data_IF_499101143885
#
_entry.id   IF_499101143885
#
_cell.length_a   1.000
_cell.length_b   1.000
_cell.length_c   1.000
_cell.angle_alpha   90.00
_cell.angle_beta   90.00
_cell.angle_gamma   90.00
#
_symmetry.space_group_name_H-M   'P 1'
#
loop_
_entity.id
_entity.type
_entity.pdbx_description
1 polymer ?
#
# COMPACT_ATOMS: atom_id res chain seq x y z
N UNK A 1 -26.06 -17.76 -23.25
CA UNK A 1 -26.54 -17.74 -22.31
C UNK A 1 -27.93 -17.43 -22.54
N UNK A 2 -28.60 -16.67 -23.53
CA UNK A 2 -29.49 -16.33 -23.85
C UNK A 2 -30.18 -17.65 -24.53
N UNK A 3 -29.29 -18.59 -25.24
CA UNK A 3 -30.06 -19.88 -25.69
C UNK A 3 -30.60 -20.77 -23.99
N UNK A 4 -29.39 -20.63 -23.06
CA UNK A 4 -30.54 -21.34 -21.61
C UNK A 4 -31.30 -20.36 -21.22
N UNK A 5 -31.24 -19.13 -21.30
CA UNK A 5 -32.44 -18.83 -21.00
C UNK A 5 -34.07 -18.71 -21.39
N UNK A 6 -33.88 -18.79 -23.13
CA UNK A 6 -34.89 -19.39 -24.06
C UNK A 6 -35.47 -20.29 -23.61
N UNK A 7 -34.30 -21.81 -23.73
CA UNK A 7 -35.07 -22.78 -23.13
C UNK A 7 -35.56 -23.12 -21.93
N UNK A 8 -35.34 -22.58 -20.83
CA UNK A 8 -36.05 -22.20 -19.50
C UNK A 8 -37.33 -20.97 -19.35
N UNK A 9 -37.22 -20.20 -20.58
CA UNK A 9 -38.80 -19.60 -20.89
C UNK A 9 -39.69 -20.54 -21.39
N UNK A 10 -39.17 -21.86 -22.27
CA UNK A 10 -40.03 -22.51 -23.10
C UNK A 10 -40.29 -23.44 -22.18
N UNK A 11 -39.55 -23.73 -21.12
CA UNK A 11 -39.39 -25.28 -20.04
C UNK A 11 -40.83 -24.58 -18.93
N UNK A 12 -40.32 -23.23 -18.52
CA UNK A 12 -41.81 -22.48 -17.58
C UNK A 12 -42.48 -22.07 -17.96
N UNK A 13 -42.81 -21.67 -18.94
CA UNK A 13 -44.03 -20.96 -19.28
C UNK A 13 -43.83 -19.29 -18.90
N UNK A 14 -43.10 -19.00 -18.12
CA UNK A 14 -42.95 -17.88 -17.80
C UNK A 14 -41.88 -16.27 -18.31
N UNK A 15 -42.62 -15.62 -18.88
CA UNK A 15 -42.26 -14.21 -19.33
C UNK A 15 -41.22 -13.76 -18.45
N UNK A 16 -39.91 -14.12 -18.44
CA UNK A 16 -38.66 -13.53 -17.43
C UNK A 16 -38.65 -11.93 -18.00
N UNK A 17 -39.21 -11.45 -17.39
CA UNK A 17 -38.79 -10.13 -17.36
C UNK A 17 -37.24 -9.33 -16.84
N UNK A 18 -36.42 -8.72 -17.84
CA UNK A 18 -35.22 -8.19 -17.57
C UNK A 18 -34.41 -8.18 -16.60
N UNK A 19 -35.58 -7.58 -15.30
CA UNK A 19 -35.37 -7.60 -13.94
C UNK A 19 -35.00 -8.94 -13.20
N UNK A 20 -36.03 -9.89 -13.86
CA UNK A 20 -36.08 -11.31 -13.36
C UNK A 20 -34.64 -12.36 -13.10
N UNK A 21 -34.61 -11.55 -14.69
CA UNK A 21 -33.24 -12.55 -15.07
C UNK A 21 -31.97 -12.04 -14.70
N UNK A 22 -32.15 -10.61 -14.12
CA UNK A 22 -30.79 -9.75 -13.60
C UNK A 22 -30.77 -10.62 -12.26
N UNK A 23 -31.82 -10.89 -11.07
CA UNK A 23 -31.81 -11.21 -10.10
C UNK A 23 -31.48 -12.61 -9.74
N UNK A 24 -31.61 -13.21 -10.37
CA UNK A 24 -31.38 -14.78 -11.06
C UNK A 24 -29.10 -14.44 -10.91
N UNK A 25 -28.85 -14.33 -11.87
CA UNK A 25 -28.06 -14.24 -12.75
C UNK A 25 -27.22 -13.46 -11.28
N UNK A 26 -27.55 -12.52 -10.04
CA UNK A 26 -26.86 -12.72 -8.90
C UNK A 26 -27.10 -13.21 -7.96
N UNK A 27 -27.95 -14.00 -7.97
CA UNK A 27 -28.22 -15.36 -7.09
C UNK A 27 -27.77 -16.46 -7.67
N UNK A 28 -27.01 -16.93 -8.43
CA UNK A 28 -26.48 -17.35 -9.02
C UNK A 28 -24.78 -17.45 -8.73
N UNK A 29 -24.12 -15.99 -8.79
CA UNK A 29 -23.07 -15.36 -8.61
C UNK A 29 -22.54 -15.48 -7.08
N UNK A 30 -23.90 -15.25 -6.60
CA UNK A 30 -24.20 -15.40 -4.71
C UNK A 30 -23.60 -16.54 -4.53
N UNK A 31 -24.53 -17.20 -4.73
CA UNK A 31 -24.38 -19.00 -4.42
C UNK A 31 -22.93 -19.38 -4.72
N UNK A 32 -22.79 -19.45 -5.87
CA UNK A 32 -21.00 -19.64 -6.38
C UNK A 32 -20.21 -19.01 -5.75
N UNK A 33 -20.06 -18.24 -4.86
CA UNK A 33 -18.97 -17.31 -4.15
C UNK A 33 -19.37 -17.91 -2.80
N UNK A 34 -20.90 -17.90 -2.17
CA UNK A 34 -20.62 -18.75 -1.40
C UNK A 34 -19.95 -20.35 -0.89
N UNK A 35 -20.55 -21.08 -2.33
CA UNK A 35 -19.90 -21.97 -2.03
C UNK A 35 -18.35 -22.63 -2.35
N UNK A 36 -17.87 -21.56 -3.29
CA UNK A 36 -16.33 -21.79 -3.10
C UNK A 36 -15.64 -21.45 -1.83
N UNK A 37 -16.60 -19.58 -1.31
CA UNK A 37 -15.66 -19.29 0.11
C UNK A 37 -15.68 -21.00 0.99
N UNK A 38 -17.18 -21.30 1.44
CA UNK A 38 -17.05 -22.82 1.86
C UNK A 38 -16.24 -23.92 1.24
N UNK A 39 -15.67 -24.22 0.36
CA UNK A 39 -14.56 -25.08 -0.04
C UNK A 39 -13.20 -24.63 0.15
N UNK A 40 -13.10 -23.59 -0.17
CA UNK A 40 -11.63 -22.56 0.44
C UNK A 40 -11.66 -22.87 1.73
N UNK A 41 -12.30 -22.33 1.92
CA UNK A 41 -12.07 -22.18 4.16
C UNK A 41 -12.30 -23.73 4.94
N UNK A 42 -13.28 -24.52 4.56
CA UNK A 42 -13.34 -26.28 4.90
C UNK A 42 -12.04 -27.03 4.57
N UNK A 43 -11.98 -27.21 2.99
CA UNK A 43 -11.07 -27.99 2.81
C UNK A 43 -9.26 -27.58 2.27
N UNK A 44 -9.33 -26.28 2.15
CA UNK A 44 -8.14 -26.03 1.75
C UNK A 44 -7.26 -25.66 3.58
N UNK A 45 -8.01 -24.44 3.83
CA UNK A 45 -7.59 -23.89 5.19
C UNK A 45 -7.12 -25.18 6.39
N UNK A 46 -8.13 -25.99 6.25
CA UNK A 46 -8.56 -26.91 7.17
C UNK A 46 -7.23 -27.64 6.77
N UNK A 47 -7.35 -28.12 5.64
CA UNK A 47 -6.05 -29.64 5.36
C UNK A 47 -5.05 -28.86 5.44
N UNK A 48 -4.59 -27.65 5.32
CA UNK A 48 -3.23 -27.53 5.23
C UNK A 48 -2.90 -26.91 6.91
N UNK A 49 -3.93 -26.24 7.56
CA UNK A 49 -3.42 -26.05 8.75
C UNK A 49 -3.37 -27.08 9.58
N UNK A 50 -3.85 -28.43 9.29
CA UNK A 50 -3.82 -29.59 10.30
C UNK A 50 -2.34 -30.64 9.60
N UNK A 51 -2.09 -30.35 8.37
CA UNK A 51 -0.84 -30.68 7.87
C UNK A 51 0.29 -29.91 7.90
N UNK A 52 -0.29 -28.69 8.11
CA UNK A 52 1.26 -27.76 9.19
C UNK A 52 1.69 -27.92 10.80
N UNK A 53 0.45 -28.08 11.17
CA UNK A 53 0.71 -28.68 12.63
C UNK A 53 1.25 -29.78 12.92
N UNK A 54 0.90 -31.20 12.00
CA UNK A 54 1.49 -32.11 12.31
C UNK A 54 2.83 -32.46 11.88
N UNK A 55 3.47 -31.45 10.78
CA UNK A 55 4.91 -31.06 10.61
C UNK A 55 5.48 -30.15 11.38
N UNK A 56 6.86 -31.30 11.22
CA UNK A 56 8.08 -30.25 12.51
C UNK A 56 8.59 -29.53 11.29
N UNK A 57 8.24 -29.45 10.13
CA UNK A 57 8.97 -28.12 9.50
C UNK A 57 8.68 -27.12 10.18
N UNK A 58 9.42 -26.11 10.31
CA UNK A 58 9.72 -24.30 11.00
C UNK A 58 9.22 -23.91 9.67
N UNK A 59 9.19 -23.40 8.49
CA UNK A 59 8.79 -22.68 7.62
C UNK A 59 7.21 -22.92 7.54
N UNK A 60 6.84 -23.93 7.41
CA UNK A 60 5.07 -24.42 7.54
C UNK A 60 4.14 -23.62 8.62
N UNK A 61 4.86 -23.75 9.51
CA UNK A 61 4.50 -22.73 11.03
C UNK A 61 4.51 -22.03 10.58
N UNK A 62 5.71 -21.25 10.23
CA UNK A 62 5.65 -19.47 10.21
C UNK A 62 4.54 -18.92 9.04
N UNK A 63 4.31 -20.00 7.84
CA UNK A 63 3.25 -19.79 6.98
C UNK A 63 1.95 -19.40 7.20
N UNK A 64 1.39 -20.72 8.13
CA UNK A 64 0.44 -20.53 9.20
C UNK A 64 0.12 -19.75 10.11
N UNK A 65 0.88 -19.14 10.83
CA UNK A 65 1.14 -17.94 11.43
C UNK A 65 0.51 -16.61 11.20
N UNK A 66 1.17 -16.47 9.85
CA UNK A 66 1.36 -14.94 9.12
C UNK A 66 -0.23 -15.08 8.15
N UNK A 67 -1.76 -16.49 8.40
CA UNK A 67 -2.36 -16.09 7.56
C UNK A 67 -2.01 -15.85 6.20
N UNK A 68 -1.12 -16.48 5.77
CA UNK A 68 -1.03 -16.32 4.33
C UNK A 68 -1.91 -17.27 3.27
N UNK A 69 -2.31 -18.53 3.70
CA UNK A 69 -3.20 -19.12 2.98
C UNK A 69 -4.74 -18.40 2.84
N UNK A 70 -4.56 -17.92 4.19
CA UNK A 70 -6.49 -17.37 4.15
C UNK A 70 -6.39 -15.87 3.49
N UNK A 71 -4.90 -15.02 3.32
CA UNK A 71 -5.28 -14.15 2.75
C UNK A 71 -5.51 -14.39 0.58
N UNK A 72 -4.45 -15.30 0.16
CA UNK A 72 -4.32 -15.68 -1.22
C UNK A 72 -5.81 -16.89 -1.53
N UNK A 73 -6.59 -17.15 -0.36
CA UNK A 73 -8.12 -17.85 -0.74
C UNK A 73 -9.13 -16.76 -1.27
N UNK A 74 -9.01 -15.60 -0.22
CA UNK A 74 -10.21 -14.73 -0.85
C UNK A 74 -9.74 -13.68 -1.98
N UNK A 75 -8.18 -13.97 -1.94
CA UNK A 75 -7.71 -13.30 -3.38
C UNK A 75 -8.67 -14.06 -4.46
N UNK A 76 -8.01 -15.33 -4.52
CA UNK A 76 -8.69 -16.41 -5.44
C UNK A 76 -10.23 -15.81 -5.45
N UNK A 77 -10.82 -15.91 -4.04
CA UNK A 77 -12.31 -15.97 -4.44
C UNK A 77 -12.61 -14.91 -5.22
N UNK A 78 -12.27 -13.76 -4.77
CA UNK A 78 -12.13 -12.51 -5.48
C UNK A 78 -12.00 -12.35 -7.07
N UNK A 79 -11.11 -12.70 -7.61
CA UNK A 79 -10.50 -13.56 -9.38
C UNK A 79 -11.74 -14.31 -9.70
N UNK A 80 -12.30 -15.19 -8.91
CA UNK A 80 -13.78 -15.97 -9.44
C UNK A 80 -14.95 -15.40 -9.62
N UNK A 81 -14.88 -14.37 -8.42
CA UNK A 81 -16.39 -13.50 -8.37
C UNK A 81 -16.47 -12.41 -9.63
N UNK A 82 -15.17 -12.06 -10.14
CA UNK A 82 -15.05 -10.94 -11.11
C UNK A 82 -14.61 -12.18 -12.31
N UNK A 83 -14.26 -12.63 -12.82
CA UNK A 83 -14.60 -13.83 -14.14
C UNK A 83 -15.84 -14.30 -14.14
N UNK A 84 -17.06 -14.55 -12.92
CA UNK A 84 -18.23 -14.99 -13.35
C UNK A 84 -18.83 -13.16 -13.60
N UNK A 85 -18.47 -12.35 -12.91
CA UNK A 85 -19.33 -10.86 -13.37
C UNK A 85 -18.77 -10.38 -14.73
N UNK A 86 -17.78 -10.95 -15.40
CA UNK A 86 -17.32 -10.45 -16.82
C UNK A 86 -17.98 -11.75 -18.03
N UNK A 87 -18.36 -12.85 -17.52
CA UNK A 87 -18.80 -13.46 -18.12
C UNK A 87 -20.28 -13.90 -18.38
N UNK A 88 -20.84 -13.73 -17.06
CA UNK A 88 -22.79 -13.73 -17.42
C UNK A 88 -23.55 -11.98 -16.81
N UNK A 89 -22.60 -10.89 -16.55
CA UNK A 89 -23.39 -9.55 -17.32
C UNK A 89 -22.69 -9.44 -18.20
N UNK A 90 -23.93 -8.80 -18.79
CA UNK A 90 -24.13 -7.61 -20.39
C UNK A 90 -22.98 -6.85 -19.68
N UNK A 91 -22.32 -6.41 -21.07
CA UNK A 91 -21.14 -5.35 -20.57
C UNK A 91 -22.12 -4.39 -20.82
N UNK A 92 -21.93 -3.41 -20.20
CA UNK A 92 -22.66 -2.07 -20.65
C UNK A 92 -23.64 -1.55 -19.57
N UNK A 93 -24.07 -2.63 -18.62
CA UNK A 93 -25.30 -2.46 -17.27
C UNK A 93 -24.45 -1.57 -16.27
N UNK A 94 -25.18 -1.04 -15.80
CA UNK A 94 -24.42 -0.25 -14.47
C UNK A 94 -24.13 -1.00 -13.33
N UNK A 95 -24.79 -2.22 -13.07
CA UNK A 95 -24.81 -3.17 -11.95
C UNK A 95 -23.53 -4.05 -12.57
N UNK A 96 -23.18 -4.23 -14.05
CA UNK A 96 -22.01 -5.05 -14.18
C UNK A 96 -20.54 -4.36 -13.69
N UNK A 97 -20.84 -2.81 -13.64
CA UNK A 97 -19.64 -2.34 -13.75
C UNK A 97 -19.50 -2.14 -12.34
N UNK A 98 -20.49 -2.05 -11.85
CA UNK A 98 -20.37 -1.72 -9.94
C UNK A 98 -19.68 -3.35 -9.88
N UNK A 99 -20.38 -4.20 -10.18
CA UNK A 99 -19.99 -5.65 -9.34
C UNK A 99 -18.96 -5.99 -9.89
N UNK A 100 -18.07 -5.54 -11.12
CA UNK A 100 -16.62 -5.67 -11.59
C UNK A 100 -15.91 -5.00 -10.55
N UNK A 101 -16.00 -3.57 -10.58
CA UNK A 101 -15.66 -2.55 -9.82
C UNK A 101 -15.13 -3.13 -8.55
N UNK A 102 -16.70 -3.39 -7.66
CA UNK A 102 -16.34 -4.00 -5.90
C UNK A 102 -15.12 -5.22 -6.05
N UNK A 103 -15.42 -6.47 -7.38
CA UNK A 103 -14.75 -7.61 -7.23
C UNK A 103 -12.87 -7.40 -7.41
N UNK A 104 -12.40 -6.34 -8.40
CA UNK A 104 -11.48 -5.93 -8.55
C UNK A 104 -10.80 -5.03 -7.27
N UNK A 105 -11.43 -4.02 -6.58
CA UNK A 105 -11.38 -3.52 -5.44
C UNK A 105 -10.99 -4.63 -4.70
N UNK A 106 -11.98 -5.84 -4.03
CA UNK A 106 -11.57 -6.80 -3.28
C UNK A 106 -10.09 -7.41 -3.64
N UNK A 107 -10.07 -7.64 -4.61
CA UNK A 107 -8.91 -8.37 -5.48
C UNK A 107 -7.77 -8.00 -5.07
N UNK A 108 -7.65 -6.50 -5.31
CA UNK A 108 -6.36 -5.62 -4.90
C UNK A 108 -6.12 -5.46 -3.58
N UNK A 109 -7.14 -5.43 -2.56
CA UNK A 109 -6.71 -5.05 -0.87
C UNK A 109 -6.31 -6.45 -0.73
N UNK A 110 -6.72 -7.77 -1.16
CA UNK A 110 -6.15 -9.11 -1.03
C UNK A 110 -5.33 -9.25 -1.09
N UNK A 111 -4.90 -8.54 -2.66
CA UNK A 111 -3.73 -9.28 -2.97
C UNK A 111 -2.58 -8.23 -2.05
N UNK A 112 -2.39 -7.23 -1.74
CA UNK A 112 -1.76 -6.65 -1.19
C UNK A 112 -1.38 -7.03 0.17
N UNK A 113 -2.99 -7.33 1.03
CA UNK A 113 -2.39 -8.20 2.23
C UNK A 113 -1.66 -9.55 2.13
N UNK A 114 -2.10 -10.49 1.08
CA UNK A 114 -1.06 -11.15 0.86
C UNK A 114 0.47 -10.91 0.79
N UNK A 115 0.67 -10.20 -0.44
CA UNK A 115 2.06 -9.48 -0.74
C UNK A 115 2.55 -9.51 0.90
N UNK A 116 1.88 -8.51 2.02
CA UNK A 116 2.01 -8.62 3.13
C UNK A 116 2.53 -9.75 4.20
N UNK A 117 1.80 -10.21 4.31
CA UNK A 117 1.30 -11.63 4.75
C UNK A 117 3.20 -12.17 3.96
N UNK A 118 3.35 -12.60 2.94
CA UNK A 118 4.64 -12.98 1.95
C UNK A 118 6.00 -12.23 3.06
N UNK A 119 5.85 -11.39 2.80
CA UNK A 119 6.76 -10.36 3.59
C UNK A 119 6.50 -10.74 5.08
N UNK A 120 6.17 -11.30 6.06
CA UNK A 120 5.87 -11.31 7.31
C UNK A 120 6.78 -12.61 7.33
N UNK A 121 6.02 -13.72 6.35
CA UNK A 121 6.93 -14.90 6.22
C UNK A 121 8.23 -14.96 5.90
N UNK A 122 9.05 -14.18 5.24
CA UNK A 122 10.30 -13.71 5.08
C UNK A 122 10.80 -12.94 5.89
N UNK A 123 10.24 -12.55 6.65
CA UNK A 123 10.91 -11.76 7.77
C UNK A 123 11.23 -12.28 8.81
N UNK A 124 9.91 -13.22 9.01
CA UNK A 124 10.20 -14.14 10.55
C UNK A 124 11.50 -15.00 10.29
N UNK A 125 11.19 -15.68 8.63
CA UNK A 125 12.46 -17.18 8.33
C UNK A 125 13.66 -16.75 8.38
N UNK A 126 13.92 -14.78 7.99
CA UNK A 126 15.32 -14.05 8.06
C UNK A 126 15.58 -13.99 9.31
N UNK A 127 14.90 -13.49 10.34
CA UNK A 127 15.12 -13.52 11.96
C UNK A 127 15.85 -14.95 12.45
N UNK A 128 15.62 -15.82 11.96
CA UNK A 128 15.73 -17.35 12.92
C UNK A 128 17.26 -17.89 12.45
N UNK A 129 18.39 -16.80 11.15
CA UNK A 129 19.42 -16.97 10.89
C UNK A 129 20.62 -15.85 11.70
N UNK A 130 21.51 -16.25 12.18
CA UNK A 130 22.26 -15.83 13.37
C UNK A 130 23.39 -14.03 12.48
N UNK A 131 23.06 -14.31 11.68
CA UNK A 131 23.72 -13.28 10.44
C UNK A 131 22.39 -12.41 10.20
N UNK A 132 21.22 -12.36 10.12
CA UNK A 132 20.17 -11.51 10.50
C UNK A 132 20.26 -10.73 11.78
N UNK A 133 20.44 -10.70 12.61
CA UNK A 133 20.17 -10.54 13.96
C UNK A 133 20.44 -8.99 14.12
N UNK A 134 21.80 -9.07 13.37
CA UNK A 134 22.25 -7.32 13.61
C UNK A 134 21.72 -6.86 12.90
N UNK A 135 20.84 -7.04 11.86
CA UNK A 135 20.42 -5.78 10.37
C UNK A 135 19.08 -5.61 11.04
N UNK A 136 18.93 -4.16 10.71
CA UNK A 136 17.40 -3.57 11.07
C UNK A 136 16.01 -3.95 10.10
N UNK A 137 16.07 -5.15 9.90
CA UNK A 137 14.87 -6.24 8.74
C UNK A 137 14.15 -5.86 8.75
N UNK A 138 13.53 -5.82 9.98
CA UNK A 138 11.92 -5.23 10.46
C UNK A 138 11.92 -3.64 9.98
N UNK A 139 12.65 -2.62 9.91
CA UNK A 139 12.39 -1.33 9.38
C UNK A 139 12.14 -1.52 7.61
N UNK A 140 13.38 -2.47 7.28
CA UNK A 140 13.22 -2.26 5.61
C UNK A 140 11.73 -2.74 5.35
N UNK A 141 11.64 -4.28 5.67
CA UNK A 141 10.47 -4.74 5.47
C UNK A 141 8.92 -3.59 5.47
N UNK A 142 9.07 -2.75 6.72
CA UNK A 142 8.21 -1.62 6.97
C UNK A 142 8.20 -0.76 5.80
N UNK A 143 9.18 -0.57 5.57
CA UNK A 143 9.51 0.72 4.30
C UNK A 143 8.37 0.20 3.02
N UNK A 144 9.14 -1.17 2.41
CA UNK A 144 8.16 -2.05 1.49
C UNK A 144 7.17 -2.40 1.74
N UNK A 145 6.46 -2.41 2.66
CA UNK A 145 5.22 -2.97 3.23
C UNK A 145 4.19 -1.39 2.78
N UNK A 146 4.85 -0.32 3.32
CA UNK A 146 4.79 1.23 3.29
C UNK A 146 4.54 1.77 1.77
N UNK A 147 5.52 1.09 0.87
CA UNK A 147 5.69 1.54 -0.10
C UNK A 147 4.64 0.90 -1.24
N UNK A 148 4.68 -0.34 -0.66
CA UNK A 148 3.88 -1.23 -1.52
C UNK A 148 2.18 -0.90 -1.59
N UNK A 149 1.50 -0.52 -0.50
CA UNK A 149 0.05 0.46 0.13
C UNK A 149 0.02 1.60 -0.72
N UNK A 150 1.17 2.58 -0.21
CA UNK A 150 0.91 3.57 -1.50
C UNK A 150 0.52 3.46 -3.02
N UNK A 151 1.51 2.40 -3.51
CA UNK A 151 1.34 1.92 -4.84
C UNK A 151 -0.18 1.68 -5.28
N UNK A 152 -0.84 0.63 -4.20
CA UNK A 152 -1.63 -0.44 -4.58
C UNK A 152 -3.13 0.77 -4.00
N UNK A 153 -2.56 1.44 -3.16
CA UNK A 153 -3.77 2.66 -3.02
C UNK A 153 -3.78 3.88 -4.11
N UNK A 154 -3.17 4.36 -4.84
CA UNK A 154 -2.99 4.74 -5.98
C UNK A 154 -3.85 4.17 -7.24
N UNK A 155 -3.52 2.63 -7.46
CA UNK A 155 -4.23 1.82 -8.25
C UNK A 155 -5.79 1.77 -7.76
N UNK A 156 -5.77 1.93 -6.84
CA UNK A 156 -7.35 1.59 -6.18
C UNK A 156 -8.41 2.54 -6.50
N UNK A 157 -7.82 4.07 -5.97
CA UNK A 157 -8.37 5.65 -6.27
C UNK A 157 -8.22 5.53 -7.60
N UNK A 158 -7.30 5.28 -9.20
CA UNK A 158 -6.93 5.09 -10.31
C UNK A 158 -8.63 4.53 -10.86
N UNK A 159 -8.87 3.41 -9.94
CA UNK A 159 -9.91 2.82 -10.61
C UNK A 159 -11.44 2.88 -10.48
N UNK A 160 -11.51 3.75 -9.12
CA UNK A 160 -12.55 4.15 -8.80
C UNK A 160 -13.25 5.59 -9.51
N UNK A 161 -11.80 6.51 -9.96
CA UNK A 161 -12.06 7.67 -10.45
C UNK A 161 -12.35 7.10 -12.07
N UNK A 162 -11.94 5.90 -12.68
CA UNK A 162 -11.79 5.91 -13.83
C UNK A 162 -10.32 6.13 -14.72
N UNK A 163 -9.71 6.08 -14.57
CA UNK A 163 -8.35 7.34 -14.72
C UNK A 163 -7.43 6.53 -14.58
N UNK A 164 -6.57 7.14 -15.67
CA UNK A 164 -5.16 5.71 -15.57
C UNK A 164 -4.63 6.33 -14.45
N UNK A 165 -3.40 5.23 -13.67
CA UNK A 165 -2.66 5.10 -12.69
C UNK A 165 -1.23 6.42 -12.74
N UNK A 166 -1.10 6.47 -13.91
CA UNK A 166 0.05 7.24 -14.48
C UNK A 166 -0.39 8.57 -14.76
N UNK A 167 -1.26 9.07 -14.90
CA UNK A 167 -2.07 10.28 -14.53
C UNK A 167 -1.81 10.94 -12.84
N UNK A 168 -2.40 10.01 -12.21
CA UNK A 168 -2.26 10.59 -10.64
C UNK A 168 -0.72 10.10 -10.52
N UNK A 169 -0.25 9.37 -10.83
CA UNK A 169 1.12 9.24 -10.17
C UNK A 169 2.21 10.70 -10.72
N UNK A 170 1.60 11.09 -12.19
CA UNK A 170 2.45 12.12 -12.83
C UNK A 170 2.41 13.44 -12.06
N UNK A 171 0.88 13.57 -11.91
CA UNK A 171 0.74 14.81 -10.91
C UNK A 171 0.83 14.60 -9.23
N UNK A 172 0.60 13.71 -8.70
CA UNK A 172 1.75 13.53 -7.70
C UNK A 172 2.91 14.09 -7.53
N UNK A 173 3.66 13.34 -8.63
CA UNK A 173 5.23 13.72 -9.01
C UNK A 173 5.72 15.28 -9.00
N UNK A 174 4.74 15.89 -9.69
CA UNK A 174 4.80 17.34 -10.32
C UNK A 174 4.73 17.76 -8.93
N UNK A 175 3.50 17.65 -7.91
CA UNK A 175 3.17 18.06 -6.51
C UNK A 175 4.28 18.03 -5.47
N UNK A 176 5.19 16.67 -5.45
CA UNK A 176 6.11 16.51 -5.12
C UNK A 176 7.28 17.59 -5.27
N UNK A 177 7.59 17.80 -6.90
CA UNK A 177 8.26 18.39 -7.41
C UNK A 177 8.40 19.96 -6.72
N UNK A 178 7.46 20.58 -6.65
CA UNK A 178 6.86 21.93 -5.82
C UNK A 178 7.43 21.90 -4.56
N UNK A 179 6.66 20.78 -3.87
CA UNK A 179 6.98 20.85 -2.47
C UNK A 179 8.05 20.64 -2.15
N UNK A 180 9.22 20.09 -2.71
CA UNK A 180 10.65 19.90 -2.81
C UNK A 180 11.41 20.81 -3.15
N UNK A 181 10.54 22.18 -3.76
CA UNK A 181 11.23 23.45 -4.28
C UNK A 181 11.17 24.55 -3.42
N UNK A 182 9.77 24.23 -2.77
CA UNK A 182 9.38 25.44 -1.85
C UNK A 182 10.01 24.86 -0.27
N UNK A 183 10.39 23.64 0.39
CA UNK A 183 11.30 23.10 1.31
C UNK A 183 12.66 23.53 1.62
N UNK A 184 13.52 23.18 -0.66
CA UNK A 184 14.28 23.38 -0.16
C UNK A 184 15.02 24.46 1.20
N UNK A 185 15.04 25.84 0.60
CA UNK A 185 15.54 26.96 1.75
C UNK A 185 15.42 26.23 3.21
N UNK A 186 14.23 25.95 3.66
CA UNK A 186 14.09 25.61 5.08
C UNK A 186 14.94 25.02 5.68
N UNK A 187 15.09 23.29 4.37
CA UNK A 187 15.83 22.36 4.76
C UNK A 187 17.78 22.69 4.84
N UNK A 188 18.06 22.95 3.88
CA UNK A 188 18.96 24.28 3.54
C UNK A 188 19.43 24.77 5.22
N UNK A 189 18.47 25.90 5.51
CA UNK A 189 18.41 26.85 7.02
C UNK A 189 18.49 26.15 7.81
N UNK A 190 17.88 24.62 8.35
CA UNK A 190 17.66 23.98 9.57
C UNK A 190 19.19 22.79 9.61
N UNK A 191 19.83 22.42 8.28
CA UNK A 191 20.75 21.70 8.12
C UNK A 191 22.02 22.82 8.50
N UNK A 192 22.04 23.86 7.93
CA UNK A 192 23.51 25.11 8.46
C UNK A 192 23.04 25.16 9.99
N UNK A 193 21.90 25.70 10.41
CA UNK A 193 21.97 25.28 12.09
C UNK A 193 21.97 24.21 12.79
N UNK A 194 22.02 23.58 12.67
CA UNK A 194 22.53 22.07 13.11
C UNK A 194 24.24 22.22 12.97
N UNK A 195 24.77 22.19 11.84
CA UNK A 195 26.28 22.14 11.70
C UNK A 195 26.82 23.21 12.39
N UNK A 196 26.45 24.41 12.19
CA UNK A 196 26.89 25.29 12.86
C UNK A 196 26.61 25.09 14.74
N UNK A 197 25.83 24.59 15.03
CA UNK A 197 25.56 24.41 16.40
C UNK A 197 26.48 22.96 17.08
N UNK A 198 26.62 22.13 15.79
CA UNK A 198 27.52 20.91 15.99
C UNK A 198 28.84 21.26 16.24
N UNK A 199 28.96 22.19 15.27
CA UNK A 199 30.81 22.59 15.18
C UNK A 199 31.30 23.60 16.29
N UNK A 200 30.15 23.90 16.92
CA UNK A 200 30.61 25.04 18.03
C UNK A 200 30.88 26.14 17.59
N UNK A 201 30.48 27.08 16.19
CA UNK A 201 30.60 27.98 15.77
C UNK A 201 29.90 29.13 16.15
N UNK A 202 28.86 29.23 16.96
CA UNK A 202 28.14 30.01 17.78
C UNK A 202 27.98 29.88 19.09
N UNK A 203 28.73 30.67 19.82
CA UNK A 203 28.67 30.89 21.36
C UNK A 203 27.93 31.69 21.68
N UNK A 204 26.63 31.27 22.71
CA UNK A 204 25.99 32.30 23.37
C UNK A 204 26.13 33.34 23.66
N UNK A 205 26.32 34.22 23.03
CA UNK A 205 26.57 35.67 23.27
C UNK A 205 27.57 36.45 21.73
N UNK A 206 28.15 35.77 21.56
CA UNK A 206 29.03 36.32 19.59
C UNK A 206 27.40 36.90 18.61
N UNK A 207 27.03 37.43 18.36
CA UNK A 207 26.52 38.49 17.75
C UNK A 207 26.70 38.33 16.68
N UNK A 208 26.81 37.25 15.53
CA UNK A 208 27.23 37.12 14.32
C UNK A 208 26.86 38.81 13.88
N UNK A 209 28.11 38.90 13.36
CA UNK A 209 28.74 40.77 13.06
C UNK A 209 27.84 41.12 12.23
N UNK A 210 27.14 42.04 12.55
CA UNK A 210 26.46 43.02 11.90
C UNK A 210 26.25 43.47 9.85
N UNK A 211 26.23 42.57 9.19
CA UNK A 211 26.35 42.54 7.86
C UNK A 211 25.12 43.54 7.04
N UNK A 212 24.99 44.85 8.41
CA UNK A 212 24.32 45.99 7.65
C UNK A 212 25.49 47.12 7.88
N UNK A 213 26.88 46.71 7.81
CA UNK A 213 27.70 47.95 6.94
C UNK A 213 28.50 47.40 6.05
N UNK A 214 27.91 47.06 4.72
CA UNK A 214 29.18 46.51 4.07
C UNK A 214 28.95 48.16 2.81
N UNK A 215 28.94 49.38 3.31
CA UNK A 215 28.27 50.70 2.58
C UNK A 215 29.40 51.21 3.07
N UNK A 216 30.70 50.99 2.31
CA UNK A 216 31.64 52.30 2.23
C UNK A 216 32.82 52.07 3.76
N UNK A 217 34.41 51.85 2.98
CA UNK A 217 35.07 52.69 3.60
C UNK A 217 36.01 51.83 4.55
N UNK A 218 37.13 51.02 4.67
CA UNK A 218 38.22 50.84 5.29
C UNK A 218 38.90 52.07 6.02
N UNK A 219 38.45 52.28 7.54
CA UNK A 219 39.23 52.98 8.10
C UNK A 219 39.44 51.89 9.42
N UNK A 220 40.79 51.92 9.57
CA UNK A 220 41.21 50.88 10.79
C UNK A 220 41.03 52.11 11.91
N UNK A 221 40.13 51.47 12.57
CA UNK A 221 40.05 51.98 13.93
C UNK A 221 40.90 50.47 15.00
N UNK A 222 41.45 50.99 16.01
CA UNK A 222 42.52 50.39 16.55
C UNK A 222 41.75 49.33 17.67
N UNK A 223 42.07 47.98 17.67
CA UNK A 223 41.81 47.13 18.84
C UNK A 223 42.49 47.59 19.81
N UNK A 224 41.32 48.09 21.46
CA UNK A 224 41.72 48.46 22.07
C UNK A 224 41.78 46.75 23.20
N UNK A 225 43.31 46.54 23.12
CA UNK A 225 43.24 45.11 23.72
C UNK A 225 43.61 45.33 25.68
N UNK A 226 42.50 45.44 26.24
CA UNK A 226 42.16 45.61 27.64
C UNK A 226 42.72 44.91 28.62
N UNK A 227 44.09 45.00 28.38
CA UNK A 227 45.11 43.53 29.14
C UNK A 227 44.96 44.54 31.14
N UNK A 228 44.12 43.42 31.48
CA UNK A 228 44.39 43.94 33.46
C UNK A 228 45.14 42.67 33.30
N UNK A 229 45.81 43.17 33.81
CA UNK A 229 46.89 42.06 34.33
C UNK A 229 46.18 42.06 36.58
N UNK A 230 45.88 41.21 36.67
CA UNK A 230 45.61 40.62 38.49
C UNK A 230 47.28 40.95 39.17
N UNK A 231 47.14 41.88 39.71
CA UNK A 231 47.85 41.68 41.12
C UNK A 231 47.14 40.90 42.10
#
# INVERSE_FOLDING_TARGET
MQDLISQVEDLAGIEIDHTTSMVMIFGIIFLTAVVVHIFLHWVVLRTFEKRAIASSRLWLQIITQNKLFHRLAFTLQGIIVNIQAVFWLQKGTEAADILTTCAQLWIMMYALLSVFSLLDVILNLAQKFPAASQLPLKGIFQGIKLIGAILVGILMISLLIGQSPAILISGLGAMAAVLMLVFKDPILGLVAGIQLSANDMLKLGELAGDCRNSGGGWRGDRYWVNHRQSA
#
